data_IF_620154958875
#
_entry.id   IF_620154958875
#
_cell.length_a   1.000
_cell.length_b   1.000
_cell.length_c   1.000
_cell.angle_alpha   90.00
_cell.angle_beta   90.00
_cell.angle_gamma   90.00
#
_symmetry.space_group_name_H-M   'P 1'
#
loop_
_entity.id
_entity.type
_entity.pdbx_description
1 polymer ?
#
# COMPACT_ATOMS: atom_id res chain seq x y z
N UNK A 1 13.89 18.01 2.02
CA UNK A 1 14.75 18.00 3.61
C UNK A 1 13.66 19.44 4.20
N UNK A 2 12.73 20.55 3.67
CA UNK A 2 11.83 20.96 3.99
C UNK A 2 10.26 20.57 4.60
N UNK A 3 10.06 19.84 3.98
CA UNK A 3 8.72 19.22 3.64
C UNK A 3 8.85 18.29 5.05
N UNK A 4 9.65 17.07 5.39
CA UNK A 4 9.86 16.32 6.36
C UNK A 4 9.56 17.24 7.88
N UNK A 5 10.49 18.03 7.84
CA UNK A 5 10.21 19.22 9.50
C UNK A 5 8.64 19.15 9.22
N UNK A 6 7.67 19.49 8.44
CA UNK A 6 6.45 20.45 8.48
C UNK A 6 5.85 18.56 8.38
N UNK A 7 5.82 17.68 8.27
CA UNK A 7 5.26 16.32 8.55
C UNK A 7 5.54 15.92 9.60
N UNK A 8 6.98 16.27 10.04
CA UNK A 8 7.42 15.63 11.77
C UNK A 8 6.04 16.96 12.76
N UNK A 9 6.16 18.19 12.31
CA UNK A 9 5.76 18.93 12.89
C UNK A 9 3.90 18.71 13.31
N UNK A 10 3.28 18.14 12.46
CA UNK A 10 1.75 18.10 12.69
C UNK A 10 1.95 16.37 12.83
N UNK A 11 2.59 15.36 12.73
CA UNK A 11 2.19 14.16 12.83
C UNK A 11 2.94 13.81 13.95
N UNK A 12 3.77 14.67 14.37
CA UNK A 12 5.20 13.75 15.55
C UNK A 12 6.23 13.32 14.69
N UNK A 13 7.69 12.87 15.56
CA UNK A 13 8.33 11.87 14.94
C UNK A 13 7.96 10.55 13.80
N UNK A 14 8.25 10.57 12.47
CA UNK A 14 8.07 9.62 12.07
C UNK A 14 7.05 9.83 11.29
N UNK A 15 5.72 11.14 11.56
CA UNK A 15 4.12 11.11 10.68
C UNK A 15 3.06 10.59 11.54
N UNK A 16 3.88 10.25 13.20
CA UNK A 16 2.31 10.51 14.37
C UNK A 16 2.75 11.21 15.63
N UNK A 17 2.36 10.87 17.02
CA UNK A 17 1.99 11.58 18.06
C UNK A 17 3.56 11.28 18.72
N UNK A 18 4.35 10.35 17.77
CA UNK A 18 6.00 9.90 18.33
C UNK A 18 5.84 8.99 19.54
N UNK A 19 4.75 8.21 19.55
CA UNK A 19 4.46 7.22 20.87
C UNK A 19 5.31 5.60 20.58
N UNK A 20 6.14 5.22 21.42
CA UNK A 20 6.40 4.09 21.25
C UNK A 20 5.48 2.77 21.15
N UNK A 21 6.03 1.82 20.50
CA UNK A 21 5.16 0.63 20.30
C UNK A 21 4.77 0.12 21.77
N UNK A 22 5.29 0.14 22.97
CA UNK A 22 4.59 0.06 24.23
C UNK A 22 3.48 0.83 24.58
N UNK A 23 3.66 2.12 24.29
CA UNK A 23 2.79 3.06 24.62
C UNK A 23 1.26 3.01 23.89
N UNK A 24 1.42 2.72 23.05
CA UNK A 24 0.74 3.10 21.91
C UNK A 24 0.08 1.29 22.20
N UNK A 25 0.30 0.16 22.77
CA UNK A 25 -0.32 -0.98 22.14
C UNK A 25 -1.29 -0.98 23.25
N UNK A 26 -1.85 -0.36 24.24
CA UNK A 26 -3.20 -0.67 25.24
C UNK A 26 -3.94 0.29 24.99
N UNK A 27 -3.20 1.29 23.18
CA UNK A 27 -4.33 1.75 22.90
C UNK A 27 -4.80 0.96 21.86
N UNK A 28 -4.26 0.39 20.94
CA UNK A 28 -4.40 -0.26 20.07
C UNK A 28 -5.44 -1.61 20.72
N UNK A 29 -5.08 -2.15 21.71
CA UNK A 29 -6.24 -2.70 22.84
C UNK A 29 -7.21 -2.46 22.78
N UNK A 30 -7.61 -1.25 23.06
CA UNK A 30 -9.13 -0.53 23.32
C UNK A 30 -9.67 -0.41 21.76
N UNK A 31 -8.84 0.02 20.96
CA UNK A 31 -9.58 0.20 19.69
C UNK A 31 -10.15 -0.94 18.82
N UNK A 32 -9.32 -2.06 19.56
CA UNK A 32 -9.69 -2.99 18.79
C UNK A 32 -11.31 -3.60 19.18
N UNK A 33 -11.33 -2.77 20.11
CA UNK A 33 -13.01 -3.38 20.99
C UNK A 33 -13.63 -2.88 19.92
N UNK A 34 -13.93 -1.78 19.19
CA UNK A 34 -14.66 -1.35 18.27
C UNK A 34 -14.66 -1.32 16.78
N UNK A 35 -15.70 -1.84 15.95
CA UNK A 35 -15.22 -1.88 14.51
C UNK A 35 -14.84 -0.87 14.15
N UNK A 36 -15.69 0.34 14.95
CA UNK A 36 -15.29 1.86 14.23
C UNK A 36 -14.25 2.34 14.48
N UNK A 37 -13.86 2.45 15.72
CA UNK A 37 -12.71 2.93 15.89
C UNK A 37 -11.03 3.48 15.32
N UNK A 38 -10.94 2.17 14.95
CA UNK A 38 -9.41 1.75 13.90
C UNK A 38 -9.54 2.72 12.61
N UNK A 39 -11.00 3.09 12.32
CA UNK A 39 -10.93 3.82 11.21
C UNK A 39 -11.64 5.23 11.30
N UNK A 40 -11.96 5.41 12.44
CA UNK A 40 -12.18 6.85 12.58
C UNK A 40 -11.29 7.55 13.10
N UNK A 41 -10.05 6.76 13.96
CA UNK A 41 -8.91 7.45 13.88
C UNK A 41 -7.73 7.07 13.19
N UNK A 42 -8.14 6.67 12.00
CA UNK A 42 -7.13 6.59 11.28
C UNK A 42 -5.81 5.78 11.49
N UNK A 43 -6.10 4.67 11.81
CA UNK A 43 -5.06 3.70 12.62
C UNK A 43 -5.38 2.53 11.67
N UNK A 44 -5.90 2.26 10.63
CA UNK A 44 -6.60 1.20 10.25
C UNK A 44 -5.29 0.34 9.00
N UNK A 45 -4.69 -0.80 9.35
CA UNK A 45 -4.48 -1.53 8.43
C UNK A 45 -5.09 -1.59 7.30
N UNK A 46 -4.68 -1.70 6.01
CA UNK A 46 -2.90 -0.92 5.48
C UNK A 46 -2.35 0.00 5.75
N UNK A 47 -2.92 1.32 5.86
CA UNK A 47 -3.44 2.71 5.51
C UNK A 47 -1.99 2.93 6.28
N UNK A 48 -2.11 2.98 7.65
CA UNK A 48 -0.95 3.28 8.67
C UNK A 48 0.62 2.84 8.20
N UNK A 49 0.56 1.41 7.65
CA UNK A 49 1.88 1.11 6.86
C UNK A 49 1.85 2.03 5.51
N UNK A 50 1.48 2.21 4.81
CA UNK A 50 1.24 2.81 3.61
C UNK A 50 1.48 3.88 3.33
N UNK A 51 1.34 4.81 4.69
CA UNK A 51 1.22 6.31 5.35
C UNK A 51 2.81 6.60 5.60
N UNK A 52 3.33 5.56 6.15
CA UNK A 52 5.18 5.27 6.68
C UNK A 52 5.60 4.83 5.69
N UNK A 53 5.25 3.92 4.77
CA UNK A 53 6.46 4.33 3.20
C UNK A 53 6.57 5.20 2.34
N UNK A 54 5.34 5.74 2.67
CA UNK A 54 4.81 7.33 1.48
C UNK A 54 5.71 8.08 2.32
N UNK A 55 5.92 8.68 3.82
CA UNK A 55 6.49 9.66 4.79
C UNK A 55 7.82 9.23 4.45
N UNK A 56 8.31 8.02 4.54
CA UNK A 56 9.74 7.36 4.79
C UNK A 56 10.33 7.72 3.10
N UNK A 57 9.91 6.97 2.28
CA UNK A 57 10.31 7.09 1.02
C UNK A 57 10.02 8.01 -0.37
N UNK A 58 8.65 8.21 -0.22
CA UNK A 58 7.95 8.92 -1.03
C UNK A 58 8.80 10.20 -1.62
N UNK A 59 8.49 10.75 -2.82
CA UNK A 59 8.87 11.80 -3.37
C UNK A 59 7.67 12.96 -2.89
N UNK A 60 8.49 14.74 -2.61
CA UNK A 60 7.68 15.68 -2.57
C UNK A 60 5.88 15.31 -2.93
N UNK A 61 6.17 15.01 -4.70
CA UNK A 61 4.66 15.23 -4.99
C UNK A 61 3.88 14.00 -5.03
N UNK A 62 4.70 12.64 -4.74
CA UNK A 62 3.94 11.34 -4.10
C UNK A 62 3.12 11.47 -2.79
N UNK A 63 4.06 12.44 -2.00
CA UNK A 63 3.38 13.05 -0.60
C UNK A 63 2.22 13.87 -0.37
N UNK A 64 2.14 14.76 -1.48
CA UNK A 64 1.65 15.72 -1.64
C UNK A 64 0.31 15.03 -2.62
N UNK A 65 -0.03 14.18 -3.31
CA UNK A 65 -1.01 13.37 -3.89
C UNK A 65 -1.50 12.53 -3.40
N UNK A 66 -1.04 11.89 -2.24
CA UNK A 66 -1.05 10.34 -1.88
C UNK A 66 -1.37 10.35 -0.69
N UNK A 67 0.28 11.10 0.15
CA UNK A 67 0.30 11.03 1.73
C UNK A 67 -0.72 12.15 2.71
N UNK A 68 -1.21 13.06 1.94
CA UNK A 68 -1.72 13.96 2.34
C UNK A 68 -3.68 13.21 2.85
N UNK A 69 -3.95 12.93 1.52
CA UNK A 69 -5.55 12.75 1.66
C UNK A 69 -5.24 11.46 2.38
N UNK A 70 -4.36 10.70 2.49
CA UNK A 70 -4.36 9.50 3.36
C UNK A 70 -4.54 9.80 4.87
N UNK A 71 -4.05 10.77 4.98
CA UNK A 71 -3.67 11.16 6.50
C UNK A 71 -4.97 12.25 7.14
N UNK A 72 -5.64 12.52 5.90
CA UNK A 72 -6.85 13.41 6.68
C UNK A 72 -8.09 12.42 6.27
N UNK A 73 -7.90 11.20 6.01
CA UNK A 73 -8.73 10.23 6.13
C UNK A 73 -9.63 9.98 4.71
N UNK A 74 -9.14 11.10 3.61
CA UNK A 74 -10.38 11.60 2.28
C UNK A 74 -10.31 10.25 1.46
N UNK A 75 -8.86 9.48 1.58
CA UNK A 75 -8.79 8.24 0.77
C UNK A 75 -8.33 7.22 1.49
N UNK A 76 -8.47 5.85 0.96
CA UNK A 76 -8.01 4.47 1.71
C UNK A 76 -6.88 4.02 0.31
N UNK A 77 -6.21 3.12 1.11
CA UNK A 77 -5.08 2.71 0.31
C UNK A 77 -5.16 1.37 0.24
N UNK A 78 -4.13 0.04 -0.51
CA UNK A 78 -4.24 -1.47 -0.09
C UNK A 78 -2.21 -1.48 -0.34
N UNK A 79 -2.29 -2.38 -0.02
CA UNK A 79 -0.35 -3.00 -0.40
C UNK A 79 -0.73 -4.50 -1.12
N UNK A 80 -0.22 -4.31 -2.27
CA UNK A 80 -0.78 -5.73 -2.86
C UNK A 80 0.86 -6.29 -2.78
N UNK A 81 1.22 -7.17 -2.17
CA UNK A 81 2.78 -7.89 -1.96
C UNK A 81 2.33 -9.58 -2.41
N UNK A 82 1.11 -9.98 -1.93
CA UNK A 82 1.26 -11.56 -1.87
C UNK A 82 0.62 -12.22 -2.97
N UNK A 83 0.83 -13.31 -3.52
CA UNK A 83 0.40 -13.38 -5.19
C UNK A 83 0.45 -15.27 -4.96
N UNK A 84 -0.68 -15.37 -5.48
CA UNK A 84 -1.62 -16.90 -5.61
C UNK A 84 -0.24 -18.26 -6.19
N UNK A 85 0.55 -17.55 -6.75
CA UNK A 85 1.35 -18.62 -7.32
C UNK A 85 3.25 -19.03 -6.66
N UNK A 86 3.17 -18.33 -5.74
CA UNK A 86 4.24 -18.41 -5.10
C UNK A 86 4.82 -18.24 -3.51
N UNK A 87 5.14 -18.53 -3.00
CA UNK A 87 5.51 -18.19 -1.60
C UNK A 87 6.01 -17.28 -1.53
N UNK A 88 4.89 -15.82 -1.82
CA UNK A 88 5.79 -14.48 -1.90
C UNK A 88 5.50 -13.64 -0.35
N UNK A 89 5.25 -14.59 0.25
CA UNK A 89 5.80 -13.96 1.90
C UNK A 89 7.23 -13.63 2.23
N UNK A 90 8.20 -14.54 1.25
CA UNK A 90 9.40 -14.18 1.08
C UNK A 90 9.24 -13.32 -0.82
N UNK A 91 9.39 -11.90 -0.04
CA UNK A 91 9.71 -10.89 -1.10
C UNK A 91 10.09 -11.41 -2.68
N UNK A 92 11.44 -12.33 -1.81
CA UNK A 92 12.67 -12.75 -3.27
C UNK A 92 11.72 -13.90 -4.12
N UNK A 93 10.37 -14.49 -4.22
CA UNK A 93 9.71 -15.19 -4.71
C UNK A 93 8.60 -14.35 -5.32
N UNK A 94 8.75 -13.32 -4.98
CA UNK A 94 7.44 -12.36 -6.05
C UNK A 94 7.60 -13.01 -7.52
N UNK A 95 6.71 -13.21 -8.10
CA UNK A 95 6.86 -13.26 -9.86
C UNK A 95 6.38 -12.09 -10.48
N UNK A 96 5.32 -11.35 -9.80
CA UNK A 96 5.01 -9.71 -10.61
C UNK A 96 5.86 -9.47 -11.33
N UNK A 97 5.88 -8.90 -12.73
CA UNK A 97 6.63 -7.86 -13.38
C UNK A 97 6.21 -6.69 -13.56
N UNK A 98 7.45 -5.69 -13.18
CA UNK A 98 7.61 -4.44 -13.26
C UNK A 98 8.55 -3.68 -14.22
N UNK A 99 8.31 -3.28 -15.55
CA UNK A 99 9.15 -3.81 -16.48
C UNK A 99 8.97 -2.04 -17.08
N UNK A 100 10.53 -1.73 -17.05
CA UNK A 100 10.32 -0.26 -17.53
C UNK A 100 10.39 -0.53 -19.12
N UNK A 101 9.30 0.60 -19.67
CA UNK A 101 9.27 1.22 -20.67
C UNK A 101 9.58 2.83 -21.07
N UNK A 102 10.59 3.30 -22.18
CA UNK A 102 10.66 4.84 -21.58
C UNK A 102 10.47 5.24 -20.41
N UNK A 103 9.67 6.28 -20.45
CA UNK A 103 9.49 7.00 -19.17
C UNK A 103 7.86 6.36 -18.39
N UNK A 104 7.97 5.04 -18.23
CA UNK A 104 6.53 4.28 -17.86
C UNK A 104 7.13 3.27 -16.90
N UNK A 105 6.44 2.57 -16.35
CA UNK A 105 6.39 1.07 -16.01
C UNK A 105 5.07 0.18 -16.68
N UNK A 106 5.29 -0.84 -16.87
CA UNK A 106 3.96 -2.30 -17.21
C UNK A 106 4.10 -2.97 -16.00
N UNK A 107 2.95 -3.32 -15.50
CA UNK A 107 2.69 -4.09 -14.51
C UNK A 107 2.00 -5.51 -15.32
N UNK A 108 2.79 -6.22 -14.96
CA UNK A 108 1.50 -7.65 -15.14
C UNK A 108 1.88 -8.69 -14.05
N UNK A 109 1.09 -8.92 -13.37
CA UNK A 109 0.84 -10.10 -12.77
C UNK A 109 -0.26 -10.04 -12.08
N UNK A 110 -0.25 -11.21 -10.40
CA UNK A 110 -1.75 -11.37 -10.04
C UNK A 110 -0.96 -11.24 -8.13
N UNK A 111 -2.03 -10.43 -7.61
CA UNK A 111 -2.44 -10.33 -6.59
C UNK A 111 -3.31 -10.83 -5.29
N UNK A 112 -3.09 -11.76 -4.78
CA UNK A 112 -4.51 -11.64 -3.48
C UNK A 112 -3.93 -11.64 -2.15
N UNK A 113 -5.65 -11.43 -1.38
CA UNK A 113 -5.21 -11.19 -0.10
C UNK A 113 -4.67 -9.64 0.35
N UNK A 114 -5.24 -9.04 -0.86
CA UNK A 114 -4.95 -7.14 -0.93
C UNK A 114 -6.08 -6.59 0.11
N UNK A 115 -5.60 -6.66 1.20
CA UNK A 115 -6.54 -5.96 1.90
C UNK A 115 -7.00 -4.60 1.72
N UNK A 116 -8.44 -3.81 2.04
CA UNK A 116 -8.42 -2.72 1.71
C UNK A 116 -8.68 -2.31 0.23
N UNK A 117 -8.47 -2.93 -0.57
CA UNK A 117 -8.85 -3.08 -2.16
C UNK A 117 -9.89 -3.07 -2.69
N UNK A 118 -10.69 -3.50 -1.98
CA UNK A 118 -12.70 -3.33 -2.23
C UNK A 118 -12.94 -2.74 -1.96
N UNK A 119 -12.46 -1.17 -0.80
CA UNK A 119 -12.96 -0.43 0.03
C UNK A 119 -12.93 0.91 -1.70
N UNK A 120 -14.98 1.01 -1.50
CA UNK A 120 -15.24 2.37 -2.60
C UNK A 120 -13.78 3.43 -2.43
N UNK A 121 -13.42 3.72 -0.95
CA UNK A 121 -12.65 5.12 -0.88
C UNK A 121 -10.75 4.58 -0.92
N UNK A 122 -11.11 3.29 -1.54
CA UNK A 122 -9.25 2.90 -1.82
C UNK A 122 -8.80 3.69 -3.03
N UNK A 123 -8.30 4.48 -3.17
CA UNK A 123 -7.66 5.38 -4.63
C UNK A 123 -6.43 4.71 -4.97
N UNK A 124 -5.67 4.23 -4.22
CA UNK A 124 -3.89 3.93 -4.45
C UNK A 124 -3.30 2.44 -3.70
N UNK A 125 -2.72 1.57 -4.79
CA UNK A 125 -2.54 0.33 -4.72
C UNK A 125 -0.77 0.72 -4.34
N UNK A 126 -0.37 0.53 -3.34
CA UNK A 126 1.37 0.43 -3.29
C UNK A 126 1.64 -1.16 -4.28
N UNK A 127 2.23 -1.64 -5.03
CA UNK A 127 1.95 -2.66 -5.95
C UNK A 127 3.80 -3.16 -5.87
N UNK A 128 4.12 -4.34 -5.20
CA UNK A 128 5.37 -4.90 -4.73
C UNK A 128 5.46 -5.96 -6.07
N UNK A 129 6.97 -5.26 -6.68
CA UNK A 129 7.13 -6.32 -8.11
C UNK A 129 8.65 -6.44 -8.45
N UNK A 130 9.41 -7.03 -9.55
CA UNK A 130 10.44 -7.39 -9.95
C UNK A 130 10.75 -6.34 -10.81
N UNK A 131 11.79 -5.38 -10.35
CA UNK A 131 12.08 -4.70 -11.54
C UNK A 131 13.58 -4.98 -12.20
N UNK A 132 14.07 -5.35 -11.66
CA UNK A 132 15.65 -5.84 -11.57
C UNK A 132 15.94 -6.94 -11.78
N UNK A 133 15.03 -8.51 -12.44
CA UNK A 133 15.69 -9.55 -11.95
C UNK A 133 16.63 -10.50 -12.24
N UNK A 134 18.04 -9.17 -12.67
CA UNK A 134 18.92 -9.59 -12.81
C UNK A 134 20.29 -9.44 -11.68
N UNK A 135 19.42 -8.61 -10.22
CA UNK A 135 20.34 -8.24 -9.86
C UNK A 135 20.16 -9.16 -8.62
N UNK A 136 21.32 -8.71 -7.48
CA UNK A 136 21.16 -9.45 -6.14
C UNK A 136 19.63 -9.96 -5.71
N UNK A 137 19.61 -10.97 -4.91
CA UNK A 137 18.18 -11.58 -5.17
C UNK A 137 17.14 -10.34 -3.65
N UNK A 138 17.92 -9.98 -3.19
CA UNK A 138 16.79 -8.97 -2.27
C UNK A 138 17.01 -7.58 -2.64
N UNK A 139 17.64 -7.14 -4.30
CA UNK A 139 17.62 -5.94 -4.87
C UNK A 139 16.76 -5.81 -6.33
N UNK A 140 15.75 -7.32 -6.45
CA UNK A 140 14.79 -7.33 -7.58
C UNK A 140 14.20 -6.79 -7.07
N UNK A 141 13.40 -6.37 -6.27
CA UNK A 141 12.02 -5.91 -5.99
C UNK A 141 11.75 -4.56 -6.11
N UNK A 142 10.91 -3.94 -6.31
CA UNK A 142 10.69 -2.54 -5.80
C UNK A 142 9.07 -2.22 -5.64
N UNK A 143 8.69 -1.22 -5.00
CA UNK A 143 7.19 -0.61 -5.15
C UNK A 143 7.00 0.59 -5.43
N UNK A 144 5.75 0.27 -6.22
CA UNK A 144 5.68 1.56 -7.66
C UNK A 144 3.71 1.92 -7.09
N UNK A 145 3.42 2.65 -6.81
CA UNK A 145 2.43 3.94 -6.93
C UNK A 145 1.03 3.43 -8.57
N UNK A 146 0.08 2.69 -7.77
CA UNK A 146 -0.83 2.51 -9.08
C UNK A 146 -1.74 3.04 -8.67
N UNK A 147 -2.63 3.86 -9.20
CA UNK A 147 -4.18 4.41 -8.83
C UNK A 147 -5.05 3.42 -9.19
N UNK A 148 -5.84 3.25 -8.06
CA UNK A 148 -6.55 1.98 -8.44
C UNK A 148 -7.50 2.22 -9.93
N UNK A 149 -8.23 3.19 -10.06
CA UNK A 149 -8.42 3.36 -11.15
C UNK A 149 -7.86 2.77 -12.54
N UNK A 150 -6.59 2.72 -12.42
CA UNK A 150 -5.78 2.60 -14.10
C UNK A 150 -5.79 1.12 -15.19
N UNK A 151 -6.55 1.63 -16.41
CA UNK A 151 -6.41 0.71 -17.16
C UNK A 151 -5.64 -0.66 -17.13
N UNK A 152 -6.39 -1.49 -16.89
CA UNK A 152 -5.53 -3.18 -16.74
C UNK A 152 -5.84 -3.55 -15.07
N UNK A 153 -5.80 -3.07 -14.48
CA UNK A 153 -6.53 -3.23 -13.19
C UNK A 153 -8.04 -4.28 -13.18
N UNK A 154 -7.83 -5.54 -12.96
CA UNK A 154 -9.50 -6.40 -12.13
C UNK A 154 -9.36 -6.85 -10.95
N UNK A 155 -10.55 -6.44 -9.98
CA UNK A 155 -10.79 -7.40 -9.21
C UNK A 155 -11.58 -8.31 -9.75
N UNK A 156 -10.46 -9.77 -9.40
CA UNK A 156 -11.41 -10.93 -9.87
C UNK A 156 -12.08 -11.50 -8.57
N UNK A 157 -11.94 -11.46 -7.81
CA UNK A 157 -12.96 -11.73 -6.71
C UNK A 157 -12.67 -11.09 -5.00
N UNK A 158 -13.56 -10.89 -3.92
CA UNK A 158 -13.17 -10.74 -2.38
C UNK A 158 -12.49 -12.57 -1.99
N UNK A 159 -11.90 -12.43 -1.46
CA UNK A 159 -11.44 -13.25 -0.32
C UNK A 159 -12.12 -13.49 0.71
N UNK A 160 -12.46 -14.92 1.29
CA UNK A 160 -13.02 -15.03 2.23
C UNK A 160 -12.06 -15.65 3.73
N UNK A 161 -12.16 -15.13 4.78
CA UNK A 161 -11.40 -15.50 5.81
C UNK A 161 -12.36 -16.05 6.84
N UNK A 162 -12.38 -17.61 7.30
CA UNK A 162 -13.27 -17.55 8.46
C UNK A 162 -14.70 -17.83 7.84
N UNK A 163 -14.86 -17.59 6.87
CA UNK A 163 -16.18 -17.72 6.35
C UNK A 163 -16.88 -16.13 6.35
N UNK A 164 -15.92 -14.92 6.81
CA UNK A 164 -16.29 -13.23 6.40
C UNK A 164 -15.54 -13.17 5.54
N UNK A 165 -16.16 -12.18 4.99
CA UNK A 165 -15.68 -11.15 3.56
C UNK A 165 -15.28 -10.10 4.01
N UNK A 166 -15.23 -9.43 5.24
CA UNK A 166 -14.56 -8.61 5.66
C UNK A 166 -14.93 -7.15 4.85
N UNK A 167 -16.06 -7.08 4.15
CA UNK A 167 -16.86 -6.08 3.36
C UNK A 167 -16.26 -4.73 4.12
N UNK A 168 -17.14 -4.88 5.71
CA UNK A 168 -17.07 -3.53 6.47
C UNK A 168 -15.34 -3.00 6.89
N UNK A 169 -14.47 -3.65 6.50
CA UNK A 169 -13.54 -2.88 6.39
C UNK A 169 -12.41 -3.04 4.89
N UNK A 170 -12.94 -3.41 3.80
CA UNK A 170 -12.55 -3.24 2.60
C UNK A 170 -12.38 -4.11 1.81
N UNK A 171 -12.57 -5.08 2.52
CA UNK A 171 -12.34 -6.92 2.26
C UNK A 171 -11.07 -6.98 2.03
N UNK A 172 -10.91 -8.46 1.17
CA UNK A 172 -9.12 -8.69 1.14
C UNK A 172 -9.29 -9.50 -0.66
N UNK A 173 -8.95 -8.30 -1.54
CA UNK A 173 -9.07 -8.88 -2.98
C UNK A 173 -7.97 -9.71 -3.49
N UNK A 174 -8.78 -10.62 -4.49
CA UNK A 174 -7.77 -11.11 -5.50
C UNK A 174 -7.97 -10.07 -6.79
N UNK A 175 -6.59 -9.45 -7.45
CA UNK A 175 -6.39 -8.30 -8.09
C UNK A 175 -5.33 -8.76 -9.33
N UNK A 176 -5.56 -8.84 -10.75
CA UNK A 176 -4.78 -9.12 -11.81
C UNK A 176 -4.61 -7.66 -12.47
N UNK A 177 -3.30 -7.59 -12.86
CA UNK A 177 -2.67 -6.57 -13.80
C UNK A 177 -2.42 -7.15 -15.23
N UNK A 178 -2.60 -6.63 -15.67
CA UNK A 178 -2.36 -6.81 -16.94
C UNK A 178 -2.28 -5.73 -17.87
N UNK A 179 -0.82 -5.40 -18.18
CA UNK A 179 -0.79 -4.38 -19.14
C UNK A 179 -1.12 -2.96 -18.23
N UNK A 180 -0.50 -2.82 -17.18
CA UNK A 180 -1.00 -1.47 -16.64
C UNK A 180 -0.06 -1.06 -16.25
N UNK A 181 -0.26 0.57 -17.31
CA UNK A 181 0.75 1.14 -17.29
C UNK A 181 0.61 2.72 -16.61
N UNK A 182 1.75 2.74 -15.73
CA UNK A 182 2.40 3.80 -14.54
C UNK A 182 3.48 4.56 -15.12
N UNK A 183 3.46 6.09 -14.76
CA UNK A 183 4.91 7.13 -14.63
C UNK A 183 5.63 6.02 -14.06
N UNK A 184 7.30 6.65 -14.87
CA UNK A 184 7.94 6.25 -14.08
C UNK A 184 8.51 6.97 -12.78
N UNK A 185 7.39 8.37 -12.39
CA UNK A 185 7.60 8.83 -11.63
C UNK A 185 6.74 8.34 -10.44
N UNK A 186 6.15 7.34 -10.66
CA UNK A 186 5.49 6.32 -9.75
C UNK A 186 6.19 5.33 -8.57
N UNK A 187 7.38 5.11 -9.02
CA UNK A 187 8.72 4.30 -8.06
C UNK A 187 8.96 5.06 -7.31
N UNK A 188 8.74 4.19 -5.99
CA UNK A 188 8.76 4.66 -4.65
C UNK A 188 10.32 4.95 -4.56
N UNK A 189 11.03 5.39 -3.95
CA UNK A 189 12.73 4.99 -3.19
C UNK A 189 13.79 5.45 -4.45
N UNK A 190 12.65 5.98 -5.90
CA UNK A 190 13.79 6.10 -7.14
C UNK A 190 14.54 7.00 -7.18
#
# INVERSE_FOLDING_TARGET
KEHAGEYAARFGTDGGEGLSNVDYAPIAELTGRSALAPHVFNCNAPDTGNMEVLLRYGSPEQREEWLEPLLDGRIRSAFTMTEPEVASSDATNIATRIERDGDKYVINGRKWWSSGAMDPACQILIVMGKTAPGADRHRQQSMILVPRETPGISVMRGMTLFGFDDATHGGHAEIEFTDVTVPASNLIGG
#
